data_IF_025444930736
#
_entry.id   IF_025444930736
#
_cell.length_a   1.000
_cell.length_b   1.000
_cell.length_c   1.000
_cell.angle_alpha   90.00
_cell.angle_beta   90.00
_cell.angle_gamma   90.00
#
_symmetry.space_group_name_H-M   'P 1'
#
loop_
_entity.id
_entity.type
_entity.pdbx_description
1 polymer ?
#
# COMPACT_ATOMS: atom_id res chain seq x y z
N UNK A 1 -13.44 20.79 -10.90
CA UNK A 1 -12.36 19.62 -11.98
C UNK A 1 -11.16 18.75 -11.11
N UNK A 2 -11.39 17.97 -10.82
CA UNK A 2 -10.18 16.46 -10.80
C UNK A 2 -9.23 16.78 -11.41
N UNK A 3 -7.83 16.59 -11.17
CA UNK A 3 -7.23 16.10 -12.43
C UNK A 3 -6.36 14.53 -11.69
N UNK A 4 -6.65 14.33 -12.78
CA UNK A 4 -6.06 12.36 -12.28
C UNK A 4 -4.58 12.17 -13.45
N UNK A 5 -3.97 11.35 -12.65
CA UNK A 5 -2.99 10.96 -13.64
C UNK A 5 -2.86 10.08 -13.55
N UNK A 6 -3.66 8.73 -14.29
CA UNK A 6 -3.19 7.26 -14.11
C UNK A 6 -1.75 7.04 -14.84
N UNK A 7 -0.85 6.45 -13.84
CA UNK A 7 0.78 6.19 -13.63
C UNK A 7 0.50 4.67 -13.89
N UNK A 8 0.14 3.81 -12.76
CA UNK A 8 -0.16 2.70 -13.05
C UNK A 8 -1.54 1.78 -13.23
N UNK A 9 -1.29 1.40 -12.31
CA UNK A 9 -2.57 0.84 -11.54
C UNK A 9 -3.33 1.65 -10.42
N UNK A 10 -2.50 2.61 -10.17
CA UNK A 10 -3.35 3.61 -9.31
C UNK A 10 -3.73 4.95 -9.78
N UNK A 11 -4.76 5.80 -10.00
CA UNK A 11 -4.89 7.15 -9.84
C UNK A 11 -3.99 8.13 -8.88
N UNK A 12 -3.28 8.81 -9.35
CA UNK A 12 -2.57 10.36 -8.24
C UNK A 12 -4.12 11.61 -8.25
N UNK A 13 -4.28 11.61 -7.11
CA UNK A 13 -5.42 12.61 -6.81
C UNK A 13 -4.97 13.60 -6.69
N UNK A 14 -5.84 14.51 -7.35
CA UNK A 14 -5.69 16.14 -6.49
C UNK A 14 -7.45 16.97 -7.04
N UNK A 15 -7.46 18.03 -6.27
CA UNK A 15 -8.44 18.51 -6.15
C UNK A 15 -8.25 19.96 -6.84
N UNK A 16 -8.76 20.69 -7.55
CA UNK A 16 -8.98 22.00 -8.12
C UNK A 16 -9.44 23.40 -6.63
N UNK A 17 -10.65 22.82 -6.73
CA UNK A 17 -11.24 23.46 -5.46
C UNK A 17 -11.83 22.65 -4.47
N UNK A 18 -11.43 23.31 -2.98
CA UNK A 18 -11.81 22.73 -2.19
C UNK A 18 -12.65 23.76 -1.10
N UNK A 19 -13.69 22.54 -0.63
CA UNK A 19 -14.68 23.19 0.07
C UNK A 19 -13.88 23.61 1.92
N UNK A 20 -13.97 24.79 2.13
CA UNK A 20 -13.28 25.27 3.34
C UNK A 20 -13.79 24.32 5.04
N UNK A 21 -15.12 24.02 4.56
CA UNK A 21 -16.07 23.58 5.67
C UNK A 21 -15.73 21.60 5.82
N UNK A 22 -14.91 20.89 4.56
CA UNK A 22 -14.62 19.90 4.77
C UNK A 22 -13.08 19.16 5.41
N UNK A 23 -13.56 18.08 5.97
CA UNK A 23 -12.28 17.88 7.02
C UNK A 23 -11.08 16.66 5.63
N UNK A 24 -12.18 16.30 5.14
CA UNK A 24 -11.42 15.72 3.97
C UNK A 24 -12.37 15.02 2.76
N UNK A 25 -12.11 14.36 1.80
CA UNK A 25 -12.34 14.24 0.78
C UNK A 25 -12.62 12.07 0.57
N UNK A 26 -14.01 12.03 0.03
CA UNK A 26 -13.85 10.12 -0.44
C UNK A 26 -13.93 10.58 -1.75
N UNK A 27 -12.94 9.48 -2.42
CA UNK A 27 -12.54 8.88 -3.79
C UNK A 27 -13.06 7.82 -4.03
N UNK A 28 -13.63 7.48 -4.94
CA UNK A 28 -14.18 6.12 -5.76
C UNK A 28 -14.16 5.87 -6.92
N UNK A 29 -13.56 4.61 -7.15
CA UNK A 29 -13.92 4.44 -8.64
C UNK A 29 -14.85 3.51 -8.68
N UNK A 30 -15.95 3.80 -10.11
CA UNK A 30 -17.21 3.15 -10.01
C UNK A 30 -17.26 2.60 -11.67
N UNK A 31 -17.70 1.74 -11.72
CA UNK A 31 -18.07 1.35 -13.72
C UNK A 31 -19.05 2.17 -14.04
N UNK A 32 -19.84 2.70 -13.54
CA UNK A 32 -21.09 3.79 -13.84
C UNK A 32 -21.55 4.62 -12.56
N UNK A 33 -22.39 5.03 -12.90
CA UNK A 33 -22.84 6.58 -11.85
C UNK A 33 -23.98 5.18 -11.19
N UNK A 34 -24.54 4.68 -12.15
CA UNK A 34 -25.45 3.27 -11.54
C UNK A 34 -24.82 2.40 -10.50
N UNK A 35 -23.71 2.22 -10.47
CA UNK A 35 -23.05 1.80 -9.76
C UNK A 35 -22.52 2.07 -8.82
N UNK A 36 -21.61 3.43 -8.85
CA UNK A 36 -22.23 4.63 -7.97
C UNK A 36 -23.28 4.34 -6.81
N UNK A 37 -24.17 4.90 -7.38
CA UNK A 37 -25.36 5.02 -6.39
C UNK A 37 -25.87 3.70 -5.98
N UNK A 38 -25.59 2.23 -5.58
CA UNK A 38 -25.76 1.03 -4.98
C UNK A 38 -23.81 1.34 -4.30
N UNK A 39 -23.31 1.74 -4.17
CA UNK A 39 -22.34 2.13 -3.47
C UNK A 39 -21.23 0.65 -3.80
N UNK A 40 -21.00 0.23 -5.30
CA UNK A 40 -20.61 -0.55 -5.53
C UNK A 40 -18.90 -0.34 -6.25
N UNK A 41 -18.32 0.09 -5.57
CA UNK A 41 -17.18 0.70 -5.70
C UNK A 41 -15.63 -0.66 -6.32
N UNK A 42 -15.24 -0.32 -7.25
CA UNK A 42 -13.90 -0.87 -7.47
C UNK A 42 -12.87 -0.63 -6.90
N UNK A 43 -12.43 0.68 -6.32
CA UNK A 43 -11.16 1.33 -5.84
C UNK A 43 -11.98 2.52 -5.16
N UNK A 44 -11.16 2.71 -3.32
CA UNK A 44 -11.64 3.21 -3.15
C UNK A 44 -10.84 4.00 -1.90
N UNK A 45 -10.95 5.29 -1.38
CA UNK A 45 -9.41 6.13 -0.24
C UNK A 45 -10.57 7.31 0.12
N UNK A 46 -10.31 7.27 1.50
CA UNK A 46 -10.28 8.57 2.08
C UNK A 46 -9.04 9.16 2.57
N UNK A 47 -9.49 10.23 1.99
CA UNK A 47 -7.81 11.52 2.48
C UNK A 47 -8.37 12.64 3.03
N UNK A 48 -7.63 13.11 4.26
CA UNK A 48 -7.96 14.21 4.97
C UNK A 48 -7.80 15.32 4.38
N UNK A 49 -7.89 16.36 4.32
CA UNK A 49 -7.78 17.41 3.57
C UNK A 49 -6.55 18.33 3.79
N UNK A 50 -5.75 17.98 4.60
CA UNK A 50 -4.19 18.08 5.13
C UNK A 50 -3.32 17.21 3.76
N UNK A 51 -3.90 16.23 3.62
CA UNK A 51 -3.29 15.09 2.76
C UNK A 51 -3.05 15.55 1.58
N UNK A 52 -4.18 16.20 0.98
CA UNK A 52 -4.36 16.37 -0.56
C UNK A 52 -3.44 16.82 -1.22
N UNK A 53 -2.48 17.95 -0.62
CA UNK A 53 -1.38 18.35 -1.34
C UNK A 53 -0.02 17.25 -1.55
N UNK A 54 -0.46 16.01 -1.05
CA UNK A 54 1.00 14.63 -1.15
C UNK A 54 0.49 14.03 -2.21
N UNK A 55 -0.89 14.48 -2.83
CA UNK A 55 -0.81 13.68 -4.51
C UNK A 55 -1.70 11.89 -3.99
N UNK A 56 -2.52 11.53 -2.69
CA UNK A 56 -2.95 10.31 -2.53
C UNK A 56 -3.17 9.88 -3.78
N UNK A 57 -3.25 8.43 -3.32
CA UNK A 57 -3.50 7.57 -4.34
C UNK A 57 -4.80 6.71 -4.40
N UNK A 58 -5.59 6.41 -5.35
CA UNK A 58 -6.76 5.43 -5.25
C UNK A 58 -6.18 4.20 -6.10
N UNK A 59 -5.83 3.48 -5.26
CA UNK A 59 -4.89 1.89 -5.48
C UNK A 59 -5.54 1.08 -6.44
N UNK A 60 -5.32 0.01 -6.96
CA UNK A 60 -5.33 -1.12 -7.26
C UNK A 60 -7.21 -1.21 -8.28
N UNK A 61 -6.95 -0.08 -8.96
CA UNK A 61 -7.95 0.05 -10.10
C UNK A 61 -7.73 -0.79 -11.63
N UNK A 62 -8.25 -1.81 -11.62
CA UNK A 62 -8.13 -2.95 -12.69
C UNK A 62 -8.15 -2.25 -13.77
N UNK A 63 -7.77 -3.04 -15.18
CA UNK A 63 -7.87 -2.28 -16.43
C UNK A 63 -9.29 -2.84 -16.81
N UNK A 64 -9.61 -1.35 -17.70
CA UNK A 64 -10.47 -1.16 -18.09
C UNK A 64 -10.90 -0.02 -18.43
N UNK A 65 -12.10 0.73 -18.34
CA UNK A 65 -12.72 1.90 -18.57
C UNK A 65 -13.79 2.16 -17.30
N UNK A 66 -13.15 3.18 -16.37
CA UNK A 66 -13.53 3.21 -15.01
C UNK A 66 -14.37 5.10 -14.98
N UNK A 67 -14.88 5.54 -13.82
CA UNK A 67 -15.27 6.43 -13.79
C UNK A 67 -14.69 7.35 -12.32
N UNK A 68 -14.37 7.63 -11.97
CA UNK A 68 -13.62 8.55 -10.65
C UNK A 68 -14.79 9.10 -10.06
N UNK A 69 -15.24 9.09 -8.94
CA UNK A 69 -15.70 10.17 -8.22
C UNK A 69 -15.36 10.66 -7.05
N UNK A 70 -15.81 12.21 -6.44
CA UNK A 70 -15.10 12.57 -5.14
C UNK A 70 -16.58 12.89 -4.53
N UNK A 71 -16.41 12.86 -3.42
CA UNK A 71 -17.11 13.71 -2.14
C UNK A 71 -16.85 14.29 -0.91
N UNK A 72 -17.03 15.48 -0.40
CA UNK A 72 -16.44 15.75 0.88
C UNK A 72 -17.14 15.08 1.82
N UNK A 73 -16.42 15.25 2.81
CA UNK A 73 -16.80 14.90 4.17
C UNK A 73 -17.12 15.90 5.39
N UNK A 74 -17.39 15.39 6.59
CA UNK A 74 -17.52 16.37 7.35
C UNK A 74 -17.39 15.23 8.41
N UNK A 75 -16.46 15.00 10.01
CA UNK A 75 -16.68 14.88 10.75
C UNK A 75 -17.51 15.58 11.48
N UNK A 76 -18.19 14.49 12.41
CA UNK A 76 -19.54 15.02 13.50
C UNK A 76 -19.19 14.50 14.77
N UNK A 77 -19.56 14.90 16.49
CA UNK A 77 -19.58 14.65 17.59
C UNK A 77 -20.06 13.24 17.16
N UNK A 78 -19.15 12.52 17.82
CA UNK A 78 -19.43 11.07 18.44
C UNK A 78 -18.82 10.03 16.93
N UNK A 79 -18.00 10.49 16.26
CA UNK A 79 -17.56 9.55 15.02
C UNK A 79 -18.94 9.50 14.03
N UNK A 80 -19.95 10.24 13.39
CA UNK A 80 -20.46 9.92 12.36
C UNK A 80 -19.88 10.97 11.54
N UNK A 81 -20.29 10.68 10.46
CA UNK A 81 -19.53 11.51 9.07
C UNK A 81 -21.01 12.09 8.58
N UNK A 82 -20.95 13.35 7.91
CA UNK A 82 -21.58 13.95 6.98
C UNK A 82 -20.76 13.90 5.56
N UNK A 83 -21.56 13.20 4.63
CA UNK A 83 -21.34 13.62 3.26
C UNK A 83 -21.82 14.73 2.68
N UNK A 84 -21.26 15.17 1.60
CA UNK A 84 -21.96 16.69 0.53
C UNK A 84 -22.12 15.17 -0.99
N UNK A 85 -22.56 15.83 -1.65
CA UNK A 85 -22.78 15.61 -2.99
C UNK A 85 -22.02 14.66 -3.89
N UNK A 86 -21.85 13.76 -4.89
CA UNK A 86 -20.86 13.34 -5.18
C UNK A 86 -20.75 14.57 -6.47
N UNK A 87 -19.52 14.60 -6.75
CA UNK A 87 -18.88 15.35 -8.23
C UNK A 87 -19.48 14.80 -9.46
N UNK A 88 -19.24 15.65 -10.68
CA UNK A 88 -19.34 14.54 -11.68
C UNK A 88 -18.10 13.38 -12.14
N UNK A 89 -18.47 12.62 -13.02
CA UNK A 89 -17.68 11.62 -12.80
C UNK A 89 -16.34 11.84 -14.19
N UNK A 90 -15.15 11.33 -13.60
CA UNK A 90 -13.95 11.65 -14.39
C UNK A 90 -13.68 10.71 -14.99
N UNK A 91 -13.56 10.47 -16.32
CA UNK A 91 -13.26 9.32 -17.36
C UNK A 91 -11.92 8.94 -16.73
N UNK A 92 -11.65 7.40 -16.43
CA UNK A 92 -10.36 7.14 -15.91
C UNK A 92 -10.34 5.59 -17.07
N UNK A 93 -9.03 5.71 -17.98
CA UNK A 93 -8.67 4.59 -18.73
C UNK A 93 -7.78 3.91 -17.79
N UNK A 94 -7.74 2.75 -17.53
CA UNK A 94 -6.29 1.82 -17.26
C UNK A 94 -6.63 0.79 -18.28
N UNK A 95 -4.77 0.92 -18.61
CA UNK A 95 -4.57 -0.16 -19.38
C UNK A 95 -3.36 -1.06 -19.12
N UNK A 96 -3.49 -1.74 -17.55
CA UNK A 96 -2.12 -2.12 -16.97
C UNK A 96 -3.40 -3.06 -16.08
N UNK A 97 -3.20 -4.69 -16.69
CA UNK A 97 -3.64 -6.07 -15.50
C UNK A 97 -2.60 -5.71 -14.23
N UNK A 98 -3.56 -5.46 -13.33
CA UNK A 98 -2.67 -5.30 -11.68
C UNK A 98 -2.27 -7.13 -11.62
N UNK A 99 -1.45 -7.13 -11.16
CA UNK A 99 -0.90 -8.81 -10.60
C UNK A 99 -2.03 -9.70 -9.56
N UNK A 100 -2.31 -10.59 -9.54
CA UNK A 100 -2.38 -11.54 -8.79
C UNK A 100 -1.62 -11.20 -7.29
N UNK A 101 -2.67 -11.34 -6.05
CA UNK A 101 -1.41 -11.21 -4.96
C UNK A 101 -0.98 -12.39 -4.41
N UNK A 102 0.27 -12.23 -4.01
CA UNK A 102 0.62 -13.66 -3.85
C UNK A 102 -0.04 -14.40 -2.41
N UNK A 103 0.00 -15.59 -2.47
CA UNK A 103 -0.26 -16.76 -1.60
C UNK A 103 0.91 -16.72 -0.41
N UNK A 104 0.49 -16.62 0.35
CA UNK A 104 1.43 -17.22 1.65
C UNK A 104 0.73 -18.08 2.39
N UNK A 105 1.98 -19.57 2.51
CA UNK A 105 1.40 -20.21 3.05
C UNK A 105 1.56 -20.61 4.55
N UNK A 106 2.93 -19.81 4.76
CA UNK A 106 3.39 -20.00 6.39
C UNK A 106 4.33 -18.89 6.35
N UNK A 107 4.43 -18.58 7.73
CA UNK A 107 5.62 -17.76 8.14
C UNK A 107 5.88 -18.55 9.45
N UNK A 108 7.36 -18.15 9.56
CA UNK A 108 8.37 -19.17 10.61
C UNK A 108 9.22 -17.80 10.99
N UNK A 109 9.32 -17.87 12.68
CA UNK A 109 9.73 -16.78 12.97
C UNK A 109 11.02 -17.49 13.44
N UNK A 110 12.64 -17.05 13.45
CA UNK A 110 13.86 -17.78 13.27
C UNK A 110 14.89 -16.63 14.33
N UNK A 111 14.66 -16.64 15.87
CA UNK A 111 15.15 -15.40 16.13
C UNK A 111 14.81 -14.20 15.81
N UNK A 112 15.31 -13.35 15.40
CA UNK A 112 14.93 -12.14 14.42
C UNK A 112 14.70 -11.49 13.30
N UNK A 113 14.33 -13.04 12.60
CA UNK A 113 14.29 -13.18 11.03
C UNK A 113 12.69 -13.86 10.59
N UNK A 114 12.43 -13.27 9.99
CA UNK A 114 10.48 -13.65 9.38
C UNK A 114 11.44 -14.22 8.05
N UNK A 115 10.83 -15.67 7.66
CA UNK A 115 10.69 -16.31 6.82
C UNK A 115 9.52 -16.22 6.81
N UNK A 116 8.90 -15.98 4.97
CA UNK A 116 7.75 -16.17 4.46
C UNK A 116 7.95 -17.05 3.49
N UNK A 117 7.44 -18.47 3.62
CA UNK A 117 7.20 -19.53 2.63
C UNK A 117 5.77 -18.92 1.92
N UNK A 118 6.18 -18.89 0.06
CA UNK A 118 5.55 -18.69 -0.77
C UNK A 118 4.09 -19.79 -1.40
N UNK A 119 3.12 -19.79 -1.54
CA UNK A 119 2.67 -20.62 -2.25
C UNK A 119 2.79 -20.45 -3.85
N UNK A 120 2.20 -21.63 -5.06
CA UNK A 120 2.26 -21.43 -6.37
C UNK A 120 1.64 -20.09 -6.56
N UNK A 121 2.13 -19.58 -7.13
CA UNK A 121 1.55 -18.00 -7.95
C UNK A 121 1.20 -18.85 -9.53
N UNK A 122 -0.05 -17.97 -9.90
CA UNK A 122 -0.61 -18.51 -11.03
C UNK A 122 0.15 -17.75 -12.27
N UNK A 123 0.54 -16.49 -11.69
CA UNK A 123 1.10 -15.34 -12.54
C UNK A 123 2.88 -15.28 -12.46
N UNK A 124 3.45 -15.03 -13.43
CA UNK A 124 5.04 -14.18 -13.42
C UNK A 124 4.99 -12.82 -13.01
N UNK A 125 5.58 -12.80 -11.77
CA UNK A 125 6.03 -11.53 -10.89
C UNK A 125 7.45 -11.02 -11.62
N UNK A 126 8.18 -10.35 -11.40
CA UNK A 126 9.23 -9.75 -11.00
C UNK A 126 9.90 -9.73 -9.96
N UNK A 127 8.71 -9.76 -9.14
CA UNK A 127 9.66 -9.94 -7.74
C UNK A 127 8.52 -9.36 -6.63
N UNK A 128 8.68 -9.35 -5.09
CA UNK A 128 8.42 -9.10 -4.17
C UNK A 128 9.05 -7.89 -3.15
N UNK A 129 7.57 -7.45 -2.66
CA UNK A 129 8.19 -6.20 -1.66
C UNK A 129 7.41 -6.81 0.23
N UNK A 130 8.48 -6.86 1.07
CA UNK A 130 7.84 -7.58 2.46
C UNK A 130 8.19 -6.64 3.36
N UNK A 131 6.92 -6.42 4.32
CA UNK A 131 7.16 -5.69 5.46
C UNK A 131 6.76 -5.90 6.51
N UNK A 132 7.06 -5.12 7.71
CA UNK A 132 7.02 -5.71 8.76
C UNK A 132 5.95 -4.29 9.66
N UNK A 133 4.52 -4.23 10.11
CA UNK A 133 3.98 -3.34 10.53
C UNK A 133 3.18 -3.50 11.83
N UNK A 134 3.35 -2.48 12.55
CA UNK A 134 2.61 -2.25 13.75
C UNK A 134 1.51 -2.68 13.89
N UNK A 135 0.98 -2.42 12.62
CA UNK A 135 -0.77 -1.86 12.70
C UNK A 135 -1.21 -2.41 11.38
N UNK A 136 -2.69 -2.52 10.84
CA UNK A 136 -3.23 -2.84 10.12
C UNK A 136 -4.21 -1.81 9.30
N UNK A 137 -4.73 -1.53 8.44
CA UNK A 137 -5.37 -0.61 8.41
C UNK A 137 -6.81 -1.23 6.74
N UNK A 138 -8.04 -2.15 7.66
CA UNK A 138 -7.90 -3.20 6.72
C UNK A 138 -7.36 -4.17 6.22
N UNK A 139 -7.29 -4.47 4.99
CA UNK A 139 -6.50 -5.68 4.53
C UNK A 139 -4.93 -5.36 4.10
N UNK A 140 -4.20 -3.98 4.36
CA UNK A 140 -3.28 -3.15 3.88
C UNK A 140 -2.39 -3.28 5.27
N UNK A 141 -0.86 -3.84 5.71
CA UNK A 141 -0.03 -3.46 6.73
C UNK A 141 -0.06 -1.80 6.59
N UNK A 142 -0.20 -0.94 7.47
CA UNK A 142 0.03 0.16 8.07
C UNK A 142 1.34 0.67 9.51
N UNK A 143 1.93 1.78 9.19
CA UNK A 143 3.36 1.60 10.18
C UNK A 143 3.84 0.97 9.91
N UNK A 144 4.63 1.08 8.75
CA UNK A 144 5.91 0.04 8.12
C UNK A 144 7.16 0.54 9.39
N UNK A 145 7.82 -0.57 10.11
CA UNK A 145 9.27 -0.33 10.66
C UNK A 145 10.25 -1.12 9.60
N UNK A 146 9.95 -1.62 8.93
CA UNK A 146 10.53 -2.23 7.78
C UNK A 146 10.40 -2.55 6.81
N UNK A 147 11.01 -2.35 5.72
CA UNK A 147 10.85 -2.81 4.08
C UNK A 147 11.92 -3.51 3.56
N UNK A 148 11.81 -4.55 2.93
CA UNK A 148 12.65 -5.09 2.35
C UNK A 148 12.20 -5.86 1.12
N UNK A 149 12.96 -5.29 0.04
CA UNK A 149 12.45 -5.21 -1.79
C UNK A 149 13.48 -5.94 -2.17
N UNK A 150 13.15 -5.94 -3.39
CA UNK A 150 14.29 -6.69 -4.50
C UNK A 150 14.36 -8.51 -4.45
N UNK A 151 13.14 -9.41 -3.44
CA UNK A 151 13.02 -10.76 -4.12
C UNK A 151 12.60 -10.90 -5.48
N UNK A 152 13.00 -12.09 -6.63
CA UNK A 152 12.94 -12.22 -7.40
C UNK A 152 11.67 -12.92 -7.61
N UNK A 153 10.68 -12.73 -8.28
CA UNK A 153 9.61 -13.29 -8.76
C UNK A 153 9.50 -14.48 -8.67
N UNK A 154 10.57 -15.48 -9.07
CA UNK A 154 10.71 -16.93 -9.02
C UNK A 154 10.86 -17.28 -7.41
N UNK A 155 10.96 -17.10 -6.40
CA UNK A 155 11.23 -16.93 -5.41
C UNK A 155 10.28 -18.07 -4.65
N UNK A 156 10.54 -19.09 -3.67
CA UNK A 156 9.38 -19.82 -3.22
C UNK A 156 9.80 -19.45 -1.44
N UNK A 157 10.54 -18.79 -1.41
CA UNK A 157 10.95 -18.06 0.24
C UNK A 157 11.53 -17.11 0.39
N UNK A 158 10.86 -15.68 1.22
CA UNK A 158 11.11 -14.55 1.54
C UNK A 158 11.88 -14.30 2.74
N UNK A 159 12.74 -13.79 3.12
CA UNK A 159 13.92 -13.79 4.69
C UNK A 159 13.52 -11.96 4.96
N UNK A 160 12.25 -11.67 6.04
CA UNK A 160 12.73 -10.04 5.97
C UNK A 160 13.30 -10.55 7.77
N UNK A 161 14.85 -10.30 7.82
CA UNK A 161 15.47 -10.01 8.22
C UNK A 161 15.84 -8.92 9.39
N UNK A 162 16.21 -8.89 10.89
CA UNK A 162 16.49 -8.59 11.80
C UNK A 162 14.99 -7.24 11.95
N UNK A 163 13.82 -7.95 12.02
CA UNK A 163 12.56 -7.57 12.88
C UNK A 163 13.06 -8.02 14.62
N UNK A 164 12.81 -6.61 15.06
CA UNK A 164 12.83 -6.24 16.52
C UNK A 164 11.87 -7.38 16.83
N UNK A 165 11.86 -6.96 18.40
CA UNK A 165 11.03 -7.81 19.72
C UNK A 165 9.85 -7.10 19.56
N UNK A 166 8.93 -7.94 19.55
CA UNK A 166 7.10 -7.69 19.48
C UNK A 166 6.30 -8.16 18.74
N UNK A 167 4.83 -7.93 18.48
CA UNK A 167 4.19 -8.24 17.71
C UNK A 167 4.34 -7.54 16.18
N UNK A 168 4.40 -7.83 15.48
CA UNK A 168 4.28 -7.53 13.87
C UNK A 168 2.99 -7.78 12.80
N UNK A 169 2.50 -7.01 12.06
CA UNK A 169 1.52 -7.79 10.92
C UNK A 169 2.85 -7.80 9.78
N UNK A 170 2.99 -9.11 8.98
CA UNK A 170 3.97 -9.18 8.16
C UNK A 170 2.81 -8.99 6.56
N UNK A 171 2.85 -8.14 5.35
CA UNK A 171 2.86 -8.10 4.34
C UNK A 171 3.52 -8.36 3.21
N UNK A 172 3.18 -9.35 2.72
CA UNK A 172 3.71 -9.59 1.06
C UNK A 172 3.04 -8.73 -0.09
N UNK A 173 3.58 -8.10 -1.07
CA UNK A 173 2.66 -7.60 -2.26
C UNK A 173 3.65 -8.20 -3.41
N UNK A 174 3.28 -8.77 -4.43
CA UNK A 174 4.10 -9.03 -5.71
C UNK A 174 4.01 -7.60 -6.98
N UNK A 175 4.90 -7.37 -7.71
CA UNK A 175 4.95 -6.56 -8.63
C UNK A 175 5.70 -6.79 -10.07
N UNK A 176 4.72 -6.50 -11.33
CA UNK A 176 5.87 -6.50 -12.08
C UNK A 176 6.07 -5.24 -12.99
N UNK A 177 7.36 -5.00 -13.88
CA UNK A 177 7.54 -3.61 -13.99
C UNK A 177 6.61 -3.25 -15.50
N UNK A 178 6.26 -2.51 -15.18
CA UNK A 178 6.40 -1.74 -17.08
C UNK A 178 7.08 -1.78 -18.13
N UNK A 179 6.62 -2.11 -19.20
CA UNK A 179 7.75 -2.52 -20.24
C UNK A 179 8.45 -1.07 -20.43
N UNK A 180 9.98 -1.32 -20.31
CA UNK A 180 11.10 -0.28 -20.48
C UNK A 180 10.95 0.55 -19.68
N UNK A 181 10.23 0.18 -18.25
CA UNK A 181 10.36 1.49 -17.35
C UNK A 181 10.83 0.74 -15.57
N UNK A 182 11.07 1.62 -14.86
CA UNK A 182 11.51 1.19 -13.63
C UNK A 182 10.49 1.29 -12.48
N UNK A 183 8.88 1.68 -13.05
CA UNK A 183 7.39 1.85 -12.39
C UNK A 183 7.16 0.68 -12.06
N UNK A 184 6.91 0.47 -11.15
CA UNK A 184 5.96 -1.00 -10.80
C UNK A 184 4.62 -0.96 -10.69
N UNK A 185 3.85 -1.81 -10.93
CA UNK A 185 2.73 -2.19 -11.69
C UNK A 185 2.88 -3.25 -9.91
N UNK A 186 1.65 -2.64 -8.74
CA UNK A 186 1.83 -3.76 -7.48
C UNK A 186 0.42 -4.52 -7.44
N UNK A 187 0.62 -5.98 -7.03
CA UNK A 187 -0.66 -6.60 -6.52
C UNK A 187 -1.58 -6.28 -5.36
N UNK A 188 -2.21 -6.83 -5.03
CA UNK A 188 -2.72 -6.07 -3.68
C UNK A 188 -1.91 -7.18 -2.85
N UNK A 189 -2.41 -6.46 -1.88
CA UNK A 189 -1.24 -7.45 -0.52
C UNK A 189 -2.01 -8.89 -0.50
N UNK A 190 -0.75 -9.96 -0.25
CA UNK A 190 -1.28 -10.95 0.77
C UNK A 190 -2.17 -10.84 1.59
N UNK A 191 -2.98 -12.00 2.54
CA UNK A 191 -3.58 -12.18 3.94
C UNK A 191 -1.98 -11.65 4.88
N UNK A 192 -2.63 -10.54 5.14
CA UNK A 192 -1.38 -9.95 6.52
C UNK A 192 -1.69 -10.96 7.35
N UNK A 193 -0.87 -11.61 7.92
CA UNK A 193 -0.80 -12.12 8.90
C UNK A 193 0.08 -11.46 10.20
N UNK A 194 0.00 -11.75 11.37
CA UNK A 194 0.45 -11.58 12.88
C UNK A 194 1.58 -12.81 13.19
N UNK A 195 2.46 -11.86 13.89
CA UNK A 195 3.63 -12.77 14.24
C UNK A 195 4.32 -12.32 15.52
N UNK A 196 4.66 -12.92 16.35
CA UNK A 196 5.50 -12.73 17.35
C UNK A 196 7.45 -13.16 17.32
N UNK A 197 7.98 -12.02 17.64
CA UNK A 197 9.62 -12.18 17.13
C UNK A 197 9.68 -11.71 19.32
N UNK A 198 10.56 -12.92 19.73
CA UNK A 198 10.58 -13.17 21.15
C UNK A 198 12.16 -12.63 21.54
N UNK A 199 12.74 -12.29 20.41
CA UNK A 199 14.51 -12.40 20.72
C UNK A 199 14.35 -10.83 20.69
N UNK A 200 15.38 -10.13 21.53
CA UNK A 200 15.79 -8.79 21.36
C UNK A 200 17.31 -8.94 20.21
N UNK A 201 17.35 -7.99 19.27
CA UNK A 201 18.34 -7.74 18.47
C UNK A 201 19.76 -7.19 19.40
N UNK A 202 20.27 -7.92 19.64
CA UNK A 202 21.67 -8.10 20.49
C UNK A 202 22.34 -6.90 19.53
N UNK A 203 22.51 -5.54 20.01
CA UNK A 203 23.48 -4.79 19.62
C UNK A 203 24.78 -4.98 20.40
N UNK A 204 25.46 -5.55 19.72
CA UNK A 204 26.79 -5.92 20.27
C UNK A 204 27.32 -4.11 20.52
N UNK A 205 27.94 -3.83 21.74
CA UNK A 205 28.82 -2.89 21.47
C UNK A 205 29.99 -2.73 20.77
N UNK A 206 30.13 -1.35 19.95
CA UNK A 206 30.84 -1.31 18.59
C UNK A 206 32.26 -1.26 19.42
N UNK A 207 33.16 -2.14 19.07
CA UNK A 207 34.68 -2.46 19.75
C UNK A 207 35.57 -1.28 18.77
N UNK A 208 36.17 -0.12 19.20
CA UNK A 208 36.95 1.14 18.82
C UNK A 208 37.89 -0.17 19.02
N UNK A 209 38.25 -0.80 17.67
CA UNK A 209 39.61 -1.28 17.89
C UNK A 209 40.95 -0.34 17.37
N UNK A 210 41.04 0.94 17.44
CA UNK A 210 42.23 1.62 17.47
C UNK A 210 41.52 3.51 16.40
N UNK A 211 41.83 4.05 17.66
CA UNK A 211 42.04 5.65 16.99
C UNK A 211 43.60 6.41 16.59
N UNK A 212 43.45 6.71 15.19
CA UNK A 212 44.65 7.44 15.10
C UNK A 212 44.46 8.97 14.99
N UNK A 213 44.84 9.71 15.87
CA UNK A 213 45.49 11.18 15.97
C UNK A 213 46.15 11.75 14.71
N UNK A 214 45.76 11.99 13.72
CA UNK A 214 46.80 13.16 13.12
C UNK A 214 47.03 14.27 13.56
N UNK A 215 47.96 14.54 14.28
CA UNK A 215 48.11 15.56 14.56
C UNK A 215 48.91 16.66 13.40
N UNK A 216 48.17 17.49 13.03
CA UNK A 216 48.65 19.08 11.97
C UNK A 216 49.69 19.07 12.57
#
# INVERSE_FOLDING_TARGET
STWTRVITNYAELSLRDTSNEADGYFFVAAESQKELEKENYIAQVKVAKSELNHYPKLKYIPEGTHYLYCRAYKEESGHTEKYGEWSEGFLLKVNIKTPNAPVVQKLQVKKNDVKIILGSNTEELDGYDVVAARSKDGDEPSDYIKVQCKYSGNSKELILKGVPKGNWYIGVHGYKYLDGSNKKVLSKWAEVQKVTVKTSLVTGKPAVKSAKVSRQ
#
